data_IF_198068560434
#
_entry.id   IF_198068560434
#
_cell.length_a   1.000
_cell.length_b   1.000
_cell.length_c   1.000
_cell.angle_alpha   90.00
_cell.angle_beta   90.00
_cell.angle_gamma   90.00
#
_symmetry.space_group_name_H-M   'P 1'
#
loop_
_entity.id
_entity.type
_entity.pdbx_description
1 polymer ?
#
# COMPACT_ATOMS: atom_id res chain seq x y z
N UNK A 1 -4.00 -47.30 30.64
CA UNK A 1 -2.81 -46.81 31.27
C UNK A 1 -3.07 -45.41 30.32
N UNK A 2 -3.18 -44.33 31.15
CA UNK A 2 -2.90 -43.06 30.17
C UNK A 2 -1.41 -42.52 29.53
N UNK A 3 -1.25 -43.22 28.51
CA UNK A 3 0.59 -43.19 28.14
C UNK A 3 0.95 -41.35 27.79
N UNK A 4 2.28 -41.20 28.07
CA UNK A 4 2.48 -39.68 27.65
C UNK A 4 2.55 -39.18 26.40
N UNK A 5 2.29 -40.12 25.36
CA UNK A 5 1.91 -39.72 23.93
C UNK A 5 0.71 -39.37 23.99
N UNK A 6 -0.19 -40.09 25.03
CA UNK A 6 -2.18 -39.29 24.87
C UNK A 6 -1.55 -38.02 25.28
N UNK A 7 -1.25 -37.97 26.46
CA UNK A 7 -1.60 -36.93 27.30
C UNK A 7 -0.82 -35.90 26.40
N UNK A 8 0.31 -35.72 25.76
CA UNK A 8 0.87 -35.20 24.61
C UNK A 8 -0.07 -34.37 23.43
N UNK A 9 -0.93 -35.74 23.07
CA UNK A 9 -1.63 -35.19 21.55
C UNK A 9 -3.31 -34.22 22.28
N UNK A 10 -3.87 -34.19 23.90
CA UNK A 10 -5.02 -33.82 24.52
C UNK A 10 -4.25 -32.71 24.66
N UNK A 11 -2.96 -32.35 24.97
CA UNK A 11 -2.42 -30.71 25.53
C UNK A 11 -2.58 -30.08 23.93
N UNK A 12 -2.25 -30.94 22.77
CA UNK A 12 -2.21 -30.13 21.37
C UNK A 12 -3.61 -29.89 21.16
N UNK A 13 -4.63 -31.11 20.88
CA UNK A 13 -5.92 -30.58 20.79
C UNK A 13 -6.52 -29.15 21.97
N UNK A 14 -6.06 -29.30 23.11
CA UNK A 14 -6.54 -28.23 23.59
C UNK A 14 -5.81 -26.39 23.25
N UNK A 15 -4.90 -26.49 23.26
CA UNK A 15 -3.85 -25.73 22.54
C UNK A 15 -4.65 -25.25 20.93
N UNK A 16 -5.12 -26.12 20.13
CA UNK A 16 -5.78 -25.27 19.15
C UNK A 16 -7.63 -25.10 19.46
N UNK A 17 -8.19 -25.85 20.31
CA UNK A 17 -9.07 -25.41 21.12
C UNK A 17 -9.03 -23.82 21.61
N UNK A 18 -8.32 -23.63 22.26
CA UNK A 18 -7.80 -22.10 22.74
C UNK A 18 -7.59 -20.96 21.53
N UNK A 19 -7.12 -21.36 20.84
CA UNK A 19 -6.66 -20.67 19.86
C UNK A 19 -7.34 -20.58 18.72
N UNK A 20 -8.32 -21.21 18.11
CA UNK A 20 -9.92 -21.09 17.85
C UNK A 20 -10.78 -20.00 18.59
N UNK A 21 -10.60 -20.17 19.84
CA UNK A 21 -11.41 -18.89 20.40
C UNK A 21 -11.28 -17.99 20.73
N UNK A 22 -10.06 -17.81 20.98
CA UNK A 22 -9.17 -16.29 20.77
C UNK A 22 -9.28 -15.64 19.11
N UNK A 23 -9.79 -16.50 18.38
CA UNK A 23 -9.19 -16.40 16.87
C UNK A 23 -10.71 -15.42 16.96
N UNK A 24 -11.52 -16.61 17.13
CA UNK A 24 -13.10 -15.95 17.32
C UNK A 24 -13.76 -15.23 17.84
N UNK A 25 -12.88 -14.62 19.22
CA UNK A 25 -13.37 -13.82 20.30
C UNK A 25 -13.00 -12.52 18.99
N UNK A 26 -11.66 -12.27 18.75
CA UNK A 26 -11.26 -11.03 18.22
C UNK A 26 -12.43 -10.72 16.57
N UNK A 27 -12.56 -11.73 15.74
CA UNK A 27 -13.79 -11.69 15.21
C UNK A 27 -14.90 -11.00 15.44
N UNK A 28 -15.25 -11.54 16.31
CA UNK A 28 -16.95 -10.93 17.31
C UNK A 28 -16.86 -9.75 17.43
N UNK A 29 -15.56 -9.36 18.07
CA UNK A 29 -15.25 -8.09 18.48
C UNK A 29 -15.07 -7.13 17.26
N UNK A 30 -14.16 -7.45 16.14
CA UNK A 30 -14.41 -6.68 15.27
C UNK A 30 -15.49 -6.31 14.42
N UNK A 31 -16.28 -7.23 14.08
CA UNK A 31 -17.28 -7.13 13.45
C UNK A 31 -18.28 -6.54 14.28
N UNK A 32 -18.55 -6.30 15.74
CA UNK A 32 -19.41 -5.38 16.30
C UNK A 32 -18.72 -3.78 16.26
N UNK A 33 -17.62 -3.96 16.42
CA UNK A 33 -17.14 -2.67 16.36
C UNK A 33 -17.54 -2.01 14.43
N UNK A 34 -17.51 -2.60 13.55
CA UNK A 34 -17.74 -2.59 11.90
C UNK A 34 -19.60 -2.40 12.50
N UNK A 35 -20.37 -3.06 12.79
CA UNK A 35 -22.13 -2.43 12.76
C UNK A 35 -22.01 -1.66 13.61
N UNK A 36 -21.12 -0.85 14.86
CA UNK A 36 -21.25 0.38 15.42
C UNK A 36 -20.78 1.53 15.01
N UNK A 37 -19.47 1.29 14.08
CA UNK A 37 -19.41 2.67 13.12
C UNK A 37 -20.47 2.49 11.91
N UNK A 38 -21.28 1.65 11.36
CA UNK A 38 -22.45 1.59 10.11
C UNK A 38 -23.52 2.49 11.01
N UNK A 39 -23.86 2.13 11.94
CA UNK A 39 -24.51 3.15 12.70
C UNK A 39 -24.60 4.10 13.14
N UNK A 40 -22.87 4.59 13.48
CA UNK A 40 -22.46 6.03 13.77
C UNK A 40 -22.95 6.56 12.06
N UNK A 41 -22.18 6.35 10.90
CA UNK A 41 -22.55 6.78 10.00
C UNK A 41 -24.21 7.00 9.37
N UNK A 42 -24.76 6.20 9.60
CA UNK A 42 -26.34 6.51 9.28
C UNK A 42 -26.64 7.41 10.27
N UNK A 43 -25.95 7.47 11.77
CA UNK A 43 -26.73 8.66 12.77
C UNK A 43 -25.75 9.88 11.99
N UNK A 44 -24.77 9.63 11.58
CA UNK A 44 -23.98 10.91 11.35
C UNK A 44 -24.56 11.72 9.99
N UNK A 45 -25.24 11.19 9.19
CA UNK A 45 -25.83 11.59 7.70
C UNK A 45 -27.47 12.15 8.52
N UNK A 46 -27.24 12.09 9.63
CA UNK A 46 -29.00 12.40 10.11
C UNK A 46 -29.07 13.84 10.44
N UNK A 47 -27.31 14.47 10.57
CA UNK A 47 -27.29 16.03 10.88
C UNK A 47 -27.07 16.62 9.83
N UNK A 48 -27.47 16.29 8.55
CA UNK A 48 -26.94 17.41 7.26
C UNK A 48 -28.26 17.04 6.28
N UNK A 49 -29.48 16.47 7.16
CA UNK A 49 -30.84 16.60 5.99
C UNK A 49 -32.01 16.97 6.64
N UNK A 50 -31.96 18.17 7.02
CA UNK A 50 -33.37 18.73 6.95
C UNK A 50 -33.43 20.21 6.08
N UNK A 51 -32.62 20.38 5.12
CA UNK A 51 -32.68 21.51 4.48
C UNK A 51 -32.21 21.34 2.93
N UNK A 52 -32.54 20.25 2.28
CA UNK A 52 -32.92 20.51 0.92
C UNK A 52 -34.20 19.16 0.01
N UNK A 53 -35.30 19.56 0.35
CA UNK A 53 -36.68 19.02 -0.97
C UNK A 53 -35.76 19.95 -2.05
N UNK A 54 -35.55 19.30 -2.79
CA UNK A 54 -35.11 19.28 -4.51
C UNK A 54 -33.49 19.87 -4.72
N UNK A 55 -33.41 19.47 -6.18
CA UNK A 55 -32.51 19.81 -6.88
C UNK A 55 -31.02 18.59 -6.99
N UNK A 56 -31.49 18.19 -8.01
CA UNK A 56 -30.60 17.54 -9.01
C UNK A 56 -28.98 18.39 -9.23
N UNK A 57 -27.89 17.39 -8.81
CA UNK A 57 -26.79 18.27 -9.42
C UNK A 57 -25.93 17.68 -9.34
N UNK A 58 -24.96 17.28 -10.23
CA UNK A 58 -23.14 17.26 -10.26
C UNK A 58 -22.31 17.83 -9.58
N UNK A 59 -21.73 17.02 -8.41
CA UNK A 59 -20.30 17.90 -7.82
C UNK A 59 -18.97 17.93 -8.98
N UNK A 60 -19.15 19.10 -8.81
CA UNK A 60 -17.76 19.75 -9.78
C UNK A 60 -17.62 20.83 -8.48
N UNK A 61 -16.57 20.42 -7.51
CA UNK A 61 -15.24 21.25 -7.72
C UNK A 61 -15.45 22.91 -7.16
N UNK A 62 -15.54 23.14 -6.48
CA UNK A 62 -15.72 25.08 -6.17
C UNK A 62 -14.62 24.89 -4.58
N UNK A 63 -14.12 23.96 -4.08
CA UNK A 63 -13.59 24.25 -2.82
C UNK A 63 -12.03 24.52 -2.95
N UNK A 64 -11.50 24.13 -4.29
CA UNK A 64 -10.14 25.27 -4.39
C UNK A 64 -9.63 25.73 -5.22
N UNK A 65 -10.51 26.70 -5.75
CA UNK A 65 -10.21 28.24 -5.88
C UNK A 65 -9.89 29.07 -4.87
N UNK A 66 -10.89 28.95 -4.07
CA UNK A 66 -10.76 30.35 -2.99
C UNK A 66 -9.49 30.54 -1.99
N UNK A 67 -9.28 28.69 -1.98
CA UNK A 67 -8.19 28.54 -1.17
C UNK A 67 -6.55 29.33 -1.79
N UNK A 68 -6.78 28.75 -3.38
CA UNK A 68 -5.74 29.48 -4.17
C UNK A 68 -5.32 31.01 -4.23
N UNK A 69 -6.55 31.91 -4.33
CA UNK A 69 -6.33 32.98 -4.25
C UNK A 69 -5.88 33.72 -2.91
N UNK A 70 -6.76 32.70 -1.49
CA UNK A 70 -6.04 33.26 -0.17
C UNK A 70 -4.81 33.42 -0.13
N UNK A 71 -4.24 32.37 -0.88
CA UNK A 71 -2.39 31.92 -0.62
C UNK A 71 -1.87 32.78 -2.04
N UNK A 72 -2.85 33.22 -2.90
CA UNK A 72 -1.92 34.18 -4.02
C UNK A 72 -1.98 35.66 -3.17
N UNK A 73 -3.10 36.48 -2.76
CA UNK A 73 -3.27 37.45 -1.70
C UNK A 73 -2.04 37.44 -1.03
N UNK A 74 -1.76 36.48 -0.05
CA UNK A 74 -0.79 36.25 1.24
C UNK A 74 0.35 36.59 0.49
N UNK A 75 1.06 36.18 -0.84
CA UNK A 75 2.40 35.94 -1.19
C UNK A 75 2.63 37.76 -1.89
N UNK A 76 1.55 38.18 -2.18
CA UNK A 76 1.04 39.93 -2.88
C UNK A 76 1.83 40.86 -2.26
N UNK A 77 1.62 40.75 -0.73
CA UNK A 77 1.87 41.60 0.49
C UNK A 77 3.31 41.97 0.62
N UNK A 78 4.01 41.11 0.46
CA UNK A 78 5.40 41.32 0.28
C UNK A 78 6.05 42.01 -0.80
N UNK A 79 5.63 42.50 -1.60
CA UNK A 79 5.91 43.31 -2.76
C UNK A 79 5.62 44.41 -2.78
N UNK A 80 6.62 45.13 -1.75
CA UNK A 80 6.24 46.64 -1.87
C UNK A 80 7.65 47.28 -2.98
N UNK A 81 7.17 47.91 -3.60
CA UNK A 81 8.76 48.68 -4.83
C UNK A 81 9.63 49.70 -4.93
N UNK A 82 11.02 48.90 -4.03
CA UNK A 82 11.66 50.23 -4.07
C UNK A 82 12.33 50.31 -5.26
N UNK A 83 12.53 51.47 -5.90
CA UNK A 83 13.11 51.84 -6.99
C UNK A 83 14.61 51.99 -6.60
N UNK A 84 15.56 50.96 -8.09
CA UNK A 84 16.55 51.48 -8.26
C UNK A 84 17.56 52.42 -7.08
N UNK A 85 18.52 52.02 -7.18
CA UNK A 85 20.30 52.23 -7.56
C UNK A 85 21.30 51.49 -7.73
N UNK A 86 22.34 51.29 -8.77
CA UNK A 86 23.46 50.87 -9.07
C UNK A 86 24.69 51.12 -8.04
N UNK A 87 25.24 50.44 -7.66
CA UNK A 87 27.14 50.44 -8.34
C UNK A 87 27.64 49.63 -7.26
N UNK A 88 28.93 48.86 -7.78
CA UNK A 88 29.92 48.59 -7.17
C UNK A 88 30.47 48.27 -5.50
N UNK A 89 31.27 46.44 -6.19
CA UNK A 89 32.33 46.36 -5.70
C UNK A 89 32.42 46.18 -3.91
N UNK A 90 32.83 44.89 -3.35
CA UNK A 90 33.22 45.65 -1.85
C UNK A 90 33.50 43.79 -1.43
N UNK A 91 34.22 43.10 -1.27
CA UNK A 91 34.85 42.09 -1.40
C UNK A 91 34.85 42.36 0.93
N UNK A 92 34.18 41.10 0.94
CA UNK A 92 34.09 40.39 2.80
C UNK A 92 33.80 39.73 3.60
N UNK A 93 34.55 38.28 3.30
CA UNK A 93 34.62 37.20 3.77
C UNK A 93 34.06 37.21 4.99
N UNK A 94 33.11 36.01 5.33
CA UNK A 94 32.86 35.15 6.97
C UNK A 94 31.57 34.21 6.30
N UNK A 95 31.76 33.01 6.26
CA UNK A 95 31.24 31.66 6.94
C UNK A 95 29.84 31.68 6.21
N UNK A 96 29.10 31.02 5.20
CA UNK A 96 27.95 29.84 5.52
C UNK A 96 28.15 29.75 4.02
N UNK A 97 28.39 27.93 3.99
CA UNK A 97 28.67 27.45 2.90
C UNK A 97 27.42 27.26 2.39
N UNK A 98 26.85 26.82 1.58
CA UNK A 98 25.26 26.51 0.68
C UNK A 98 25.71 24.84 0.85
N UNK A 99 24.69 24.46 2.03
CA UNK A 99 24.31 22.44 2.62
C UNK A 99 24.65 21.95 1.34
N UNK A 100 25.74 21.23 0.63
CA UNK A 100 25.55 21.00 -0.08
C UNK A 100 24.98 19.27 0.25
N UNK A 101 24.42 18.77 -0.60
CA UNK A 101 23.14 17.70 -0.47
C UNK A 101 24.17 16.36 0.05
N UNK A 102 23.96 15.69 0.97
CA UNK A 102 25.33 14.69 1.60
C UNK A 102 25.51 13.52 0.67
N UNK A 103 26.61 13.48 0.24
CA UNK A 103 27.07 12.99 -1.08
C UNK A 103 27.07 11.28 -1.19
N UNK A 104 26.06 11.14 0.21
CA UNK A 104 25.80 9.64 0.23
C UNK A 104 24.58 9.10 0.64
N UNK A 105 23.81 9.63 0.57
CA UNK A 105 22.42 9.57 0.39
C UNK A 105 21.21 9.79 -0.84
N UNK A 106 21.20 8.89 -1.51
CA UNK A 106 20.64 8.58 -3.14
C UNK A 106 19.19 8.99 -2.55
N UNK A 107 18.83 10.44 -2.64
CA UNK A 107 17.63 11.21 -2.81
C UNK A 107 16.77 10.55 -3.62
N UNK A 108 15.68 9.34 -2.85
CA UNK A 108 14.50 8.82 -2.77
C UNK A 108 14.46 8.24 -4.47
N UNK A 109 15.21 7.49 -4.87
CA UNK A 109 15.18 6.90 -5.83
C UNK A 109 13.91 5.82 -6.08
N UNK A 110 13.04 6.50 -6.34
CA UNK A 110 11.84 5.46 -6.92
C UNK A 110 12.49 4.14 -7.64
N UNK A 111 12.82 3.00 -7.77
CA UNK A 111 13.58 1.99 -7.98
C UNK A 111 12.38 1.95 -9.43
N UNK A 112 12.92 2.70 -10.76
CA UNK A 112 12.05 2.54 -11.42
C UNK A 112 12.34 0.59 -12.38
N UNK A 113 11.21 -0.09 -12.07
CA UNK A 113 11.11 -1.25 -12.60
C UNK A 113 12.40 -1.66 -13.81
N UNK A 114 13.31 -1.63 -13.79
CA UNK A 114 14.34 -1.48 -14.72
C UNK A 114 13.98 -3.03 -15.26
N UNK A 115 13.89 -3.36 -16.64
CA UNK A 115 13.85 -4.66 -17.78
C UNK A 115 15.15 -5.53 -16.96
N UNK A 116 14.92 -6.50 -16.71
CA UNK A 116 16.39 -8.26 -16.82
C UNK A 116 16.94 -7.62 -14.91
N UNK A 117 16.01 -6.61 -14.30
CA UNK A 117 16.58 -6.53 -12.99
C UNK A 117 16.02 -8.11 -12.22
N UNK A 118 16.66 -8.49 -11.22
CA UNK A 118 16.25 -9.26 -10.08
C UNK A 118 14.96 -9.95 -10.04
N UNK A 119 13.98 -8.64 -9.52
CA UNK A 119 12.75 -8.35 -9.61
C UNK A 119 12.05 -8.57 -10.87
N UNK A 120 12.38 -8.48 -12.13
CA UNK A 120 11.85 -8.84 -13.05
C UNK A 120 11.81 -10.14 -13.69
N UNK A 121 13.16 -10.60 -13.81
CA UNK A 121 13.33 -12.45 -13.34
C UNK A 121 12.05 -13.12 -12.63
N UNK A 122 11.89 -12.85 -10.78
CA UNK A 122 10.89 -13.18 -9.80
C UNK A 122 9.81 -13.24 -10.41
N UNK A 123 9.35 -11.93 -11.13
CA UNK A 123 7.86 -11.45 -11.58
C UNK A 123 7.54 -12.34 -12.58
N UNK A 124 8.16 -12.47 -13.57
CA UNK A 124 8.27 -13.61 -15.07
C UNK A 124 7.63 -14.94 -14.36
N UNK A 125 8.83 -15.51 -13.60
CA UNK A 125 8.32 -16.58 -12.14
C UNK A 125 7.45 -16.90 -12.17
N UNK A 126 6.84 -15.47 -11.31
CA UNK A 126 5.55 -15.81 -10.90
C UNK A 126 4.58 -16.39 -11.52
N UNK A 127 4.27 -14.80 -12.38
CA UNK A 127 3.03 -15.09 -13.53
C UNK A 127 2.90 -16.32 -14.11
N UNK A 128 4.39 -16.92 -14.79
CA UNK A 128 4.24 -18.49 -15.55
C UNK A 128 3.69 -19.28 -13.97
N UNK A 129 4.59 -19.13 -13.15
CA UNK A 129 3.71 -20.43 -12.13
C UNK A 129 1.83 -20.04 -11.86
N UNK A 130 1.93 -18.98 -11.73
CA UNK A 130 0.50 -18.72 -11.58
C UNK A 130 -0.55 -18.73 -12.85
N UNK A 131 -0.08 -19.02 -13.94
CA UNK A 131 -0.77 -19.24 -14.93
C UNK A 131 -0.81 -20.95 -15.23
N UNK A 132 -0.09 -21.51 -14.94
CA UNK A 132 -0.08 -22.78 -14.69
C UNK A 132 -1.13 -24.03 -13.84
N UNK A 133 -1.41 -22.66 -12.41
CA UNK A 133 -2.39 -22.83 -11.44
C UNK A 133 -3.55 -22.38 -11.49
N UNK A 134 -4.65 -23.02 -12.36
CA UNK A 134 -5.99 -22.61 -12.06
C UNK A 134 -6.60 -22.05 -10.68
N UNK A 135 -6.01 -22.73 -9.93
CA UNK A 135 -6.58 -22.41 -8.70
C UNK A 135 -5.91 -21.64 -7.45
N UNK A 136 -6.53 -21.43 -6.04
CA UNK A 136 -5.86 -20.72 -5.12
C UNK A 136 -4.89 -21.75 -4.41
N UNK A 137 -3.68 -20.99 -4.65
CA UNK A 137 -2.58 -21.54 -4.65
C UNK A 137 -1.83 -20.88 -3.11
N UNK A 138 -0.92 -21.41 -2.25
CA UNK A 138 -0.53 -21.11 -1.15
C UNK A 138 0.85 -20.34 -0.96
N UNK A 139 1.14 -19.40 -0.33
CA UNK A 139 2.21 -18.44 -0.10
C UNK A 139 3.64 -19.33 -0.27
N UNK A 140 3.62 -20.37 0.82
CA UNK A 140 4.78 -21.42 0.77
C UNK A 140 4.90 -21.89 -0.25
N UNK A 141 4.07 -22.69 -0.95
CA UNK A 141 3.71 -23.71 -2.45
C UNK A 141 4.23 -22.40 -3.76
N UNK A 142 3.94 -21.41 -3.64
CA UNK A 142 4.09 -20.37 -4.61
C UNK A 142 5.37 -19.99 -4.27
N UNK A 143 5.90 -19.64 -3.39
CA UNK A 143 7.57 -19.31 -3.11
C UNK A 143 8.03 -20.56 -3.40
N UNK A 144 7.97 -21.95 -3.00
CA UNK A 144 8.96 -23.00 -3.60
C UNK A 144 8.75 -23.01 -4.97
N UNK A 145 7.88 -22.50 -5.54
CA UNK A 145 7.99 -22.97 -7.12
C UNK A 145 8.81 -21.66 -7.82
N UNK A 146 8.76 -20.62 -7.23
CA UNK A 146 9.49 -19.26 -7.57
C UNK A 146 10.84 -19.15 -8.04
N UNK A 147 10.94 -19.65 -6.59
CA UNK A 147 12.35 -19.81 -6.13
C UNK A 147 13.22 -20.95 -7.20
N UNK A 148 12.56 -22.43 -7.69
CA UNK A 148 12.95 -23.33 -8.24
C UNK A 148 13.22 -22.96 -9.51
N UNK A 149 12.20 -21.94 -9.99
CA UNK A 149 11.92 -21.39 -11.71
C UNK A 149 12.83 -20.41 -12.19
N UNK A 150 13.01 -19.68 -11.08
CA UNK A 150 13.61 -18.24 -11.36
C UNK A 150 15.31 -18.62 -10.78
N UNK A 151 15.36 -19.29 -9.68
CA UNK A 151 16.82 -19.76 -9.26
C UNK A 151 17.33 -18.64 -8.29
N UNK A 152 16.23 -17.66 -7.54
CA UNK A 152 16.48 -17.10 -7.02
C UNK A 152 15.62 -16.88 -5.70
N UNK A 153 15.94 -16.08 -4.24
CA UNK A 153 15.39 -16.60 -3.42
C UNK A 153 14.18 -15.42 -3.19
N UNK A 154 13.29 -15.36 -2.18
CA UNK A 154 12.40 -14.04 -2.58
C UNK A 154 12.44 -14.09 -0.68
N UNK A 155 13.29 -12.79 -0.33
CA UNK A 155 13.11 -12.70 0.91
C UNK A 155 11.94 -12.01 1.93
N UNK A 156 10.93 -11.88 1.29
CA UNK A 156 9.82 -11.14 1.52
C UNK A 156 8.25 -11.30 0.69
N UNK A 157 8.02 -12.93 1.02
CA UNK A 157 6.55 -12.92 -0.29
C UNK A 157 5.91 -11.56 -0.19
N UNK A 158 5.34 -11.73 1.50
CA UNK A 158 4.38 -10.17 1.17
C UNK A 158 4.57 -8.98 0.63
N UNK A 159 5.76 -8.20 0.53
CA UNK A 159 6.47 -6.95 -0.14
C UNK A 159 6.25 -7.09 -1.94
N UNK A 160 6.67 -8.85 -1.91
CA UNK A 160 6.81 -9.13 -3.37
C UNK A 160 5.86 -9.24 -4.01
N UNK A 161 4.70 -9.63 -3.25
CA UNK A 161 3.14 -10.54 -4.30
C UNK A 161 2.55 -8.90 -4.06
N UNK A 162 2.79 -7.92 -3.07
CA UNK A 162 1.83 -6.21 -3.20
C UNK A 162 2.62 -5.58 -4.49
N UNK A 163 3.65 -6.16 -4.30
CA UNK A 163 4.34 -5.78 -5.82
C UNK A 163 3.77 -6.07 -7.30
N UNK A 164 3.72 -7.42 -7.31
CA UNK A 164 2.79 -8.34 -8.34
C UNK A 164 1.81 -7.61 -8.43
N UNK A 165 1.13 -7.55 -7.70
CA UNK A 165 -0.62 -7.32 -7.58
C UNK A 165 -0.83 -5.47 -8.18
N UNK A 166 -0.21 -5.10 -7.91
CA UNK A 166 0.27 -3.82 -8.64
C UNK A 166 0.53 -3.72 -9.78
N UNK A 167 1.43 -4.38 -10.42
CA UNK A 167 1.54 -4.54 -11.88
C UNK A 167 0.53 -5.33 -12.65
N UNK A 168 -0.17 -6.57 -12.14
CA UNK A 168 -0.54 -7.26 -12.29
C UNK A 168 -1.98 -7.82 -11.99
N UNK A 169 -2.99 -6.75 -11.99
CA UNK A 169 -4.21 -6.78 -10.81
C UNK A 169 -5.01 -8.08 -10.91
N UNK A 170 -4.50 -8.83 -12.30
CA UNK A 170 -5.13 -10.43 -12.33
C UNK A 170 -5.11 -11.30 -11.24
N UNK A 171 -3.98 -10.71 -10.41
CA UNK A 171 -3.55 -11.53 -9.43
C UNK A 171 -4.16 -10.82 -8.20
N UNK A 172 -5.06 -12.08 -7.85
CA UNK A 172 -6.00 -12.16 -6.48
C UNK A 172 -5.70 -12.43 -5.09
N UNK A 173 -5.74 -12.25 -3.96
CA UNK A 173 -5.79 -12.74 -2.69
C UNK A 173 -7.08 -13.05 -2.19
N UNK A 174 -7.49 -14.60 -2.28
CA UNK A 174 -8.92 -14.86 -2.02
C UNK A 174 -8.67 -14.76 -0.82
N UNK A 175 -7.99 -14.79 0.00
CA UNK A 175 -7.52 -15.79 1.68
C UNK A 175 -5.95 -15.43 1.93
N UNK A 176 -5.53 -15.02 3.13
CA UNK A 176 -4.42 -15.00 4.08
C UNK A 176 -3.41 -15.90 3.77
N UNK A 177 -2.90 -15.68 2.61
CA UNK A 177 -1.62 -16.04 2.18
C UNK A 177 -1.79 -17.47 1.29
N UNK A 178 -3.19 -16.69 0.76
CA UNK A 178 -3.04 -17.68 -0.77
C UNK A 178 -3.47 -16.62 -1.87
N UNK A 179 -3.07 -17.08 -2.87
CA UNK A 179 -3.03 -16.28 -4.40
C UNK A 179 -3.62 -17.01 -5.13
N UNK A 180 -4.49 -16.40 -6.28
CA UNK A 180 -5.04 -16.83 -7.69
C UNK A 180 -4.60 -16.12 -8.80
N UNK A 181 -4.61 -15.76 -9.92
CA UNK A 181 -4.80 -15.64 -11.13
C UNK A 181 -5.84 -15.72 -11.52
N UNK A 182 -6.91 -14.55 -11.48
CA UNK A 182 -8.25 -14.75 -12.54
C UNK A 182 -8.14 -13.94 -13.65
N UNK A 183 -8.38 -14.74 -14.58
CA UNK A 183 -7.92 -13.92 -16.36
C UNK A 183 -6.87 -14.45 -16.99
N UNK A 184 -6.83 -14.03 -18.28
CA UNK A 184 -5.60 -14.32 -19.33
C UNK A 184 -4.71 -13.10 -18.97
N UNK A 185 -3.76 -13.66 -18.47
CA UNK A 185 -2.87 -12.71 -19.00
C UNK A 185 -1.83 -12.82 -20.26
N UNK A 186 -2.10 -12.23 -20.79
CA UNK A 186 -1.68 -11.64 -22.30
C UNK A 186 -0.18 -11.36 -21.89
N UNK A 187 0.74 -11.99 -21.86
CA UNK A 187 2.24 -11.97 -22.11
C UNK A 187 2.74 -12.03 -23.29
N UNK A 188 3.19 -11.04 -24.30
CA UNK A 188 3.43 -10.42 -25.45
C UNK A 188 4.63 -11.16 -25.62
N UNK A 189 5.27 -12.33 -24.92
CA UNK A 189 6.42 -13.05 -25.51
C UNK A 189 6.13 -14.44 -26.21
N UNK A 190 5.87 -14.40 -27.23
CA UNK A 190 6.31 -15.81 -28.27
C UNK A 190 7.42 -15.44 -28.97
#
# INVERSE_FOLDING_TARGET
>A
MFNEREALRLRLEQLNEAEVKVIREYQIERDAIYAKLRELDRQGTGLVSDTKKEVRTERKTDSLPVLAELAAQEMRSYQQPAQTQSSSLGTGQLNGAPVGIPEGSTRRRRGTARPGSKAAKLREAAIKTLKRHNAAIKSSELQKEIEKESGLEIPNMTTFMQSLIKMYPEVKKPYRGQYILEGDIQTEDE
#
